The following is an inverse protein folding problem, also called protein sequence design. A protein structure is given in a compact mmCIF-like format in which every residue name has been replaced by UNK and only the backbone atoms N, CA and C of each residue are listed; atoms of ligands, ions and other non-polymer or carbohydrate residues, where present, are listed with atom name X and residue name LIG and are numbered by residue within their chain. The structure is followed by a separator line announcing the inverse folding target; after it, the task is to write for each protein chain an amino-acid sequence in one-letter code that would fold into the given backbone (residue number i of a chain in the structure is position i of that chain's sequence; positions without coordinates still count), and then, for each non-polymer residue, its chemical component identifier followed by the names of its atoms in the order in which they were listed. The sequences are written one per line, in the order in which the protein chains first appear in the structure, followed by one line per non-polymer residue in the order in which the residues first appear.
data_IF_901926248147
#
_entry.id   IF_901926248147
#
_cell.length_a   1.000
_cell.length_b   1.000
_cell.length_c   1.000
_cell.angle_alpha   90.00
_cell.angle_beta   90.00
_cell.angle_gamma   90.00
#
_symmetry.space_group_name_H-M   'P 1'
#
loop_
_entity.id
_entity.type
_entity.pdbx_description
1 polymer ?
#
# COMPACT_ATOMS: atom_id res chain seq x y z
N UNK A 1 58.84 -24.85 -13.55
CA UNK A 1 57.79 -25.82 -12.94
C UNK A 1 56.70 -26.17 -12.89
N UNK A 2 56.20 -27.26 -13.48
CA UNK A 2 54.52 -28.00 -13.45
C UNK A 2 54.20 -27.95 -12.57
N UNK A 3 53.17 -26.90 -11.81
CA UNK A 3 52.45 -27.02 -10.81
C UNK A 3 51.94 -28.18 -10.57
N UNK A 4 51.79 -28.73 -9.55
CA UNK A 4 50.55 -30.31 -9.62
C UNK A 4 49.18 -29.32 -9.05
N UNK A 5 48.47 -29.53 -10.44
CA UNK A 5 46.93 -29.15 -10.92
C UNK A 5 46.33 -30.11 -9.96
N UNK A 6 46.70 -31.34 -9.73
CA UNK A 6 45.33 -32.29 -8.44
C UNK A 6 45.65 -31.63 -7.42
N UNK A 7 45.86 -30.42 -6.78
CA UNK A 7 45.56 -29.98 -5.82
C UNK A 7 44.65 -28.63 -5.90
N UNK A 8 43.89 -28.93 -7.00
CA UNK A 8 42.98 -27.25 -7.08
C UNK A 8 41.96 -28.01 -7.89
N UNK A 9 41.04 -27.11 -7.33
CA UNK A 9 39.87 -27.32 -8.13
C UNK A 9 39.38 -26.64 -9.20
N UNK A 10 38.74 -27.72 -9.99
CA UNK A 10 38.20 -26.81 -11.58
C UNK A 10 37.11 -25.91 -11.26
N UNK A 11 36.30 -25.01 -12.15
CA UNK A 11 35.21 -24.03 -11.83
C UNK A 11 34.33 -25.09 -11.86
N UNK A 12 33.87 -26.14 -12.77
CA UNK A 12 32.77 -27.46 -12.34
C UNK A 12 33.33 -28.11 -11.15
N UNK A 13 33.97 -28.31 -10.59
CA UNK A 13 33.97 -28.87 -9.01
C UNK A 13 33.69 -28.25 -8.00
N UNK A 14 34.50 -27.02 -7.94
CA UNK A 14 34.15 -25.92 -6.99
C UNK A 14 32.55 -25.49 -7.18
N UNK A 15 32.10 -25.57 -7.98
CA UNK A 15 30.47 -24.89 -8.40
C UNK A 15 29.56 -26.20 -8.03
N UNK A 16 29.85 -27.63 -8.14
CA UNK A 16 29.46 -28.71 -7.76
C UNK A 16 29.43 -28.37 -5.63
N UNK A 17 30.83 -28.46 -5.48
CA UNK A 17 30.54 -28.42 -4.00
C UNK A 17 30.30 -27.45 -3.67
N UNK A 18 29.91 -26.51 -3.62
CA UNK A 18 29.35 -24.97 -3.61
C UNK A 18 28.00 -25.11 -4.05
N UNK A 19 27.53 -25.85 -4.49
CA UNK A 19 26.27 -26.18 -4.93
C UNK A 19 25.36 -24.59 -5.70
N UNK A 20 26.39 -24.44 -6.75
CA UNK A 20 25.89 -23.07 -7.70
C UNK A 20 26.54 -23.24 -9.20
N UNK A 21 25.53 -23.24 -9.95
CA UNK A 21 25.65 -22.76 -11.16
C UNK A 21 27.38 -22.23 -11.43
N UNK A 22 28.24 -22.99 -12.46
CA UNK A 22 29.25 -22.18 -13.04
C UNK A 22 28.81 -21.13 -13.57
N UNK A 23 27.88 -20.64 -14.21
CA UNK A 23 27.69 -19.13 -14.46
C UNK A 23 27.90 -17.95 -13.46
N UNK A 24 27.36 -18.42 -12.01
CA UNK A 24 27.72 -17.58 -10.91
C UNK A 24 28.85 -17.65 -10.73
N UNK A 25 29.68 -18.43 -10.60
CA UNK A 25 31.18 -18.79 -10.04
C UNK A 25 32.03 -18.19 -11.03
N UNK A 26 31.75 -17.84 -12.83
CA UNK A 26 31.87 -17.31 -14.02
C UNK A 26 31.48 -15.02 -13.38
N UNK A 27 30.42 -15.30 -12.98
CA UNK A 27 30.39 -13.85 -12.55
C UNK A 27 31.06 -13.34 -11.36
N UNK A 28 31.39 -13.97 -10.38
CA UNK A 28 31.65 -13.43 -9.33
C UNK A 28 33.50 -13.34 -9.83
N UNK A 29 33.74 -14.12 -10.29
CA UNK A 29 35.27 -13.96 -10.84
C UNK A 29 35.45 -12.64 -12.10
N UNK A 30 34.68 -12.23 -12.89
CA UNK A 30 34.21 -10.96 -14.01
C UNK A 30 34.22 -10.18 -12.59
N UNK A 31 33.10 -9.58 -11.37
CA UNK A 31 33.47 -8.68 -10.40
C UNK A 31 34.42 -8.32 -9.49
N UNK A 32 35.73 -9.60 -9.51
CA UNK A 32 36.76 -9.46 -8.44
C UNK A 32 36.34 -10.21 -7.47
N UNK A 33 35.39 -10.91 -6.84
CA UNK A 33 34.99 -11.12 -5.80
C UNK A 33 36.02 -12.48 -5.90
N UNK A 34 36.09 -13.39 -6.12
CA UNK A 34 36.99 -14.80 -6.37
C UNK A 34 37.47 -14.81 -7.57
N UNK A 35 39.18 -14.73 -7.74
CA UNK A 35 39.69 -14.74 -9.29
C UNK A 35 40.31 -16.48 -9.10
N UNK A 36 40.34 -16.56 -10.15
CA UNK A 36 41.04 -18.09 -9.95
C UNK A 36 42.45 -18.24 -9.72
N UNK A 37 42.85 -18.99 -8.99
CA UNK A 37 44.41 -19.02 -8.62
C UNK A 37 45.31 -19.22 -9.65
N UNK A 38 44.90 -19.99 -10.67
CA UNK A 38 45.82 -20.16 -11.94
C UNK A 38 44.70 -20.37 -13.32
N UNK A 39 45.05 -19.32 -14.29
CA UNK A 39 44.19 -19.96 -15.69
C UNK A 39 45.13 -20.63 -17.10
N UNK A 40 45.13 -21.54 -17.35
CA UNK A 40 45.76 -22.67 -18.00
C UNK A 40 45.84 -21.65 -19.22
N UNK A 41 46.93 -22.03 -20.62
CA UNK A 41 46.99 -21.62 -21.54
C UNK A 41 45.22 -22.00 -22.74
N UNK A 42 44.71 -23.16 -22.16
CA UNK A 42 43.55 -23.45 -22.72
C UNK A 42 41.98 -22.84 -22.05
N UNK A 43 42.39 -21.59 -20.98
CA UNK A 43 41.55 -20.82 -20.69
C UNK A 43 40.91 -21.39 -19.28
N UNK A 44 41.10 -22.83 -18.76
CA UNK A 44 40.49 -23.48 -18.02
C UNK A 44 41.43 -22.20 -16.44
N UNK A 45 39.89 -22.76 -15.26
CA UNK A 45 40.42 -21.95 -14.48
C UNK A 45 40.52 -22.87 -12.73
N UNK A 46 41.78 -22.40 -12.73
CA UNK A 46 41.84 -23.51 -11.45
C UNK A 46 41.68 -22.64 -9.85
N UNK A 47 40.81 -23.34 -8.38
CA UNK A 47 40.97 -22.59 -7.61
C UNK A 47 41.67 -23.35 -5.97
N UNK A 48 42.06 -22.96 -5.09
CA UNK A 48 42.61 -23.59 -4.44
C UNK A 48 41.82 -23.70 -3.05
N UNK A 49 42.31 -24.63 -2.48
CA UNK A 49 41.15 -25.17 -1.07
C UNK A 49 40.64 -23.74 -0.28
N UNK A 50 41.60 -22.54 0.17
CA UNK A 50 41.12 -21.36 0.74
C UNK A 50 39.95 -20.43 0.12
N UNK A 51 40.30 -21.15 -1.35
CA UNK A 51 39.20 -20.00 -2.36
C UNK A 51 37.84 -20.68 -2.36
N UNK A 52 38.08 -22.02 -1.50
CA UNK A 52 36.28 -22.74 -1.54
C UNK A 52 35.79 -21.98 -0.13
N UNK A 53 36.71 -21.96 0.91
CA UNK A 53 36.13 -21.10 2.23
C UNK A 53 35.41 -19.61 2.06
N UNK A 54 36.58 -18.87 0.44
CA UNK A 54 36.03 -17.06 0.65
C UNK A 54 34.69 -17.72 -0.03
N UNK A 55 34.60 -18.34 -1.01
CA UNK A 55 33.61 -18.81 -2.05
C UNK A 55 31.99 -18.85 -0.96
N UNK A 56 32.53 -19.63 0.46
CA UNK A 56 31.13 -20.15 1.21
C UNK A 56 30.71 -18.83 1.49
N UNK A 57 31.79 -17.93 2.28
CA UNK A 57 31.83 -17.06 2.97
C UNK A 57 30.66 -15.95 2.33
N UNK A 58 31.06 -15.83 1.14
CA UNK A 58 30.19 -14.63 -0.36
C UNK A 58 28.87 -15.72 -0.20
N UNK A 59 28.58 -16.42 -0.79
CA UNK A 59 27.16 -17.06 -0.69
C UNK A 59 26.68 -16.40 1.01
N UNK A 60 27.01 -17.58 2.08
CA UNK A 60 26.54 -16.69 3.45
C UNK A 60 26.00 -15.34 3.44
N UNK A 61 26.84 -14.38 2.68
CA UNK A 61 26.90 -12.92 2.94
C UNK A 61 25.51 -12.55 2.12
N UNK A 62 25.77 -13.47 0.60
CA UNK A 62 24.44 -13.42 -0.45
C UNK A 62 23.11 -13.69 -0.34
N UNK A 63 23.08 -14.95 1.02
CA UNK A 63 21.71 -15.28 1.63
C UNK A 63 21.20 -14.56 2.33
N UNK A 64 22.34 -13.43 3.20
CA UNK A 64 21.60 -12.56 4.15
C UNK A 64 21.83 -11.31 3.56
N UNK A 65 21.17 -10.94 1.83
CA UNK A 65 21.10 -9.98 0.74
C UNK A 65 21.89 -9.14 1.08
N UNK A 66 23.25 -9.27 1.68
CA UNK A 66 24.47 -8.21 1.54
C UNK A 66 24.92 -8.02 0.03
N UNK A 67 24.79 -6.95 0.10
CA UNK A 67 25.08 -6.12 -1.61
C UNK A 67 26.59 -6.19 -2.27
N UNK A 68 26.50 -7.04 -3.48
CA UNK A 68 27.71 -7.15 -4.18
C UNK A 68 28.90 -6.18 -3.65
N UNK A 69 28.69 -5.15 -3.74
CA UNK A 69 29.22 -3.91 -3.01
C UNK A 69 30.01 -3.90 -1.87
N UNK A 70 28.83 -4.00 -0.74
CA UNK A 70 29.45 -4.71 0.56
C UNK A 70 30.07 -5.63 0.85
N UNK A 71 30.10 -6.74 0.12
CA UNK A 71 30.59 -7.43 -0.01
C UNK A 71 32.03 -7.49 -0.04
N UNK A 72 32.40 -6.72 -1.70
CA UNK A 72 33.93 -6.54 -1.87
C UNK A 72 34.49 -5.30 -0.66
N UNK A 73 33.65 -4.54 0.10
CA UNK A 73 34.33 -3.72 0.82
C UNK A 73 34.78 -4.59 2.02
N UNK A 74 34.10 -5.41 2.96
CA UNK A 74 34.59 -6.18 3.62
C UNK A 74 35.54 -7.28 3.52
N UNK A 75 35.68 -8.44 1.87
CA UNK A 75 36.83 -8.67 1.44
C UNK A 75 38.35 -8.11 1.50
N UNK A 76 38.44 -6.87 1.01
CA UNK A 76 39.12 -5.64 1.74
C UNK A 76 39.75 -5.31 2.59
N UNK A 77 39.02 -5.51 3.60
CA UNK A 77 38.79 -4.81 4.75
C UNK A 77 38.70 -5.95 5.32
N UNK A 78 39.25 -7.04 5.99
CA UNK A 78 38.42 -8.13 6.59
C UNK A 78 39.50 -7.80 8.01
N UNK A 79 38.16 -7.55 8.95
CA UNK A 79 38.55 -7.78 10.62
C UNK A 79 37.35 -8.41 11.26
N UNK A 80 37.16 -8.72 12.65
CA UNK A 80 36.40 -9.21 13.53
C UNK A 80 35.35 -7.83 13.81
N UNK A 81 36.02 -6.35 13.36
CA UNK A 81 35.09 -5.33 13.63
C UNK A 81 33.96 -5.15 12.32
N UNK A 82 34.16 -5.30 11.41
CA UNK A 82 33.98 -5.08 10.14
C UNK A 82 32.92 -5.72 9.90
N UNK A 83 33.12 -7.24 10.46
CA UNK A 83 31.88 -8.83 9.98
C UNK A 83 31.03 -8.20 11.21
N UNK A 84 31.24 -7.58 12.61
CA UNK A 84 30.14 -7.53 12.83
C UNK A 84 29.61 -6.27 12.77
N UNK A 85 29.62 -5.10 12.24
CA UNK A 85 28.99 -4.22 11.74
C UNK A 85 28.17 -4.76 10.59
N UNK A 86 28.60 -5.40 9.21
CA UNK A 86 28.09 -5.78 8.32
C UNK A 86 26.95 -6.77 8.97
N UNK A 87 26.81 -7.46 9.94
CA UNK A 87 25.93 -8.31 10.63
C UNK A 87 24.95 -6.77 11.30
N UNK A 88 25.28 -6.04 12.00
CA UNK A 88 24.29 -5.50 12.56
C UNK A 88 23.25 -4.36 11.71
N UNK A 89 24.42 -3.92 10.52
CA UNK A 89 23.12 -3.58 9.38
C UNK A 89 22.21 -4.24 8.77
N UNK A 90 22.77 -5.51 8.51
CA UNK A 90 21.88 -6.18 8.32
C UNK A 90 20.83 -6.67 9.17
N UNK A 91 20.91 -6.79 10.18
CA UNK A 91 19.83 -6.90 11.42
C UNK A 91 18.88 -5.78 11.62
N UNK A 92 19.55 -4.65 11.44
CA UNK A 92 18.74 -3.48 11.42
C UNK A 92 18.16 -2.93 9.68
N UNK A 93 18.53 -3.35 8.77
CA UNK A 93 17.68 -3.61 8.05
C UNK A 93 15.93 -4.61 7.81
N UNK A 94 16.50 -5.87 8.01
CA UNK A 94 15.46 -6.65 8.73
C UNK A 94 14.21 -6.43 9.36
N UNK A 95 14.98 -5.71 10.45
CA UNK A 95 13.67 -5.30 11.37
C UNK A 95 12.93 -4.45 10.89
N UNK A 96 13.76 -3.64 9.70
CA UNK A 96 12.88 -2.28 9.06
C UNK A 96 11.63 -3.04 8.49
N UNK A 97 12.16 -3.79 7.73
CA UNK A 97 11.61 -4.92 6.41
C UNK A 97 10.50 -5.52 7.42
N UNK A 98 10.78 -6.49 8.61
CA UNK A 98 9.64 -7.13 9.45
C UNK A 98 8.63 -6.42 9.55
N UNK A 99 8.99 -4.86 10.08
CA UNK A 99 7.71 -3.77 10.54
C UNK A 99 7.11 -3.21 9.58
N UNK A 100 7.81 -3.02 8.67
CA UNK A 100 6.89 -2.47 6.97
C UNK A 100 6.07 -3.84 6.26
N UNK A 101 6.43 -5.05 6.37
CA UNK A 101 5.81 -6.31 6.24
C UNK A 101 4.27 -6.39 7.22
N UNK A 102 4.54 -6.09 8.80
CA UNK A 102 3.20 -5.91 9.05
C UNK A 102 2.88 -4.76 9.29
N UNK A 103 3.45 -3.67 9.18
CA UNK A 103 1.99 -2.54 8.53
C UNK A 103 1.24 -3.44 7.21
N UNK A 104 1.84 -3.76 6.81
CA UNK A 104 1.00 -4.29 5.26
C UNK A 104 0.15 -5.33 5.63
N UNK A 105 0.46 -6.32 6.50
CA UNK A 105 -0.74 -6.90 6.95
C UNK A 105 -1.49 -6.69 7.58
N UNK A 106 -1.32 -5.95 8.53
CA UNK A 106 -2.24 -5.28 9.69
C UNK A 106 -3.27 -4.55 8.61
N UNK A 107 -3.24 -3.91 7.49
CA UNK A 107 -3.61 -3.10 6.55
C UNK A 107 -4.89 -4.31 5.90
N UNK A 108 -4.03 -5.06 5.55
CA UNK A 108 -4.97 -6.37 4.62
C UNK A 108 -5.84 -6.66 5.34
N UNK A 109 -5.41 -7.18 6.50
CA UNK A 109 -6.13 -8.08 7.38
C UNK A 109 -7.87 -6.69 8.12
N UNK A 110 -7.51 -5.41 8.09
CA UNK A 110 -8.38 -4.04 8.12
C UNK A 110 -9.56 -4.05 7.05
N UNK A 111 -8.68 -4.55 5.23
CA UNK A 111 -9.66 -4.40 4.52
C UNK A 111 -10.83 -5.69 4.12
N UNK A 112 -10.00 -6.90 4.86
CA UNK A 112 -11.09 -8.04 4.83
C UNK A 112 -12.07 -7.99 6.09
N UNK A 113 -11.68 -7.10 7.15
CA UNK A 113 -12.72 -7.17 7.94
C UNK A 113 -13.89 -5.83 7.45
N UNK A 114 -13.58 -5.41 6.84
CA UNK A 114 -13.89 -4.16 5.92
C UNK A 114 -15.62 -5.04 4.84
N UNK A 115 -14.63 -5.97 4.26
CA UNK A 115 -15.75 -7.13 3.41
C UNK A 115 -16.60 -7.59 4.08
N UNK A 116 -16.11 -8.24 5.57
CA UNK A 116 -17.19 -9.24 6.34
C UNK A 116 -18.24 -8.31 6.66
N UNK A 117 -18.14 -7.18 7.02
CA UNK A 117 -18.94 -5.89 7.44
C UNK A 117 -20.37 -5.71 6.44
N UNK A 118 -19.47 -5.57 5.04
CA UNK A 118 -20.71 -5.31 4.05
C UNK A 118 -21.83 -6.30 3.72
N UNK A 119 -21.37 -7.77 4.25
CA UNK A 119 -22.27 -9.08 4.22
C UNK A 119 -23.33 -8.74 5.02
N UNK A 120 -23.24 -7.92 6.35
CA UNK A 120 -24.72 -7.50 7.37
C UNK A 120 -25.22 -6.25 7.42
N UNK A 121 -25.08 -5.54 6.69
CA UNK A 121 -25.70 -4.02 6.22
C UNK A 121 -27.39 -4.42 5.90
N UNK A 122 -27.84 -3.69 6.96
CA UNK A 122 -29.63 -3.18 6.51
C UNK A 122 -30.02 -2.38 5.28
N UNK A 123 -30.12 -2.86 3.77
CA UNK A 123 -30.23 -2.02 2.62
C UNK A 123 -31.83 -0.86 3.21
N UNK A 124 -31.86 -0.38 2.40
CA UNK A 124 -32.77 0.63 1.87
C UNK A 124 -33.72 1.23 3.64
N UNK A 125 -33.03 1.70 4.84
CA UNK A 125 -33.40 1.88 5.71
C UNK A 125 -32.50 2.69 6.86
N UNK A 126 -33.39 4.20 6.62
CA UNK A 126 -32.61 5.03 7.68
C UNK A 126 -32.15 4.40 9.24
N UNK A 127 -31.41 4.25 9.72
CA UNK A 127 -30.82 4.07 10.89
C UNK A 127 -30.37 5.19 11.96
N UNK A 128 -30.44 6.10 13.47
CA UNK A 128 -29.30 6.53 14.33
C UNK A 128 -28.46 5.80 14.31
N UNK A 129 -27.03 6.58 14.13
CA UNK A 129 -26.06 5.61 14.44
C UNK A 129 -24.95 6.53 15.48
N UNK A 130 -23.98 6.23 16.38
CA UNK A 130 -23.13 7.30 17.17
C UNK A 130 -22.57 7.16 15.88
N UNK A 131 -21.70 7.63 15.09
CA UNK A 131 -20.51 7.60 14.51
C UNK A 131 -19.26 8.13 15.48
N UNK A 132 -18.11 7.68 15.46
CA UNK A 132 -16.90 8.54 15.90
C UNK A 132 -15.92 9.26 14.90
N UNK A 133 -15.13 10.12 15.50
CA UNK A 133 -14.51 11.31 14.88
C UNK A 133 -13.49 10.60 14.05
N UNK A 134 -13.59 11.16 12.73
CA UNK A 134 -12.80 10.43 11.55
C UNK A 134 -11.98 11.40 11.24
N UNK A 135 -11.24 11.21 10.38
CA UNK A 135 -10.14 11.77 9.35
C UNK A 135 -10.43 11.05 8.18
N UNK A 136 -10.39 12.93 6.86
CA UNK A 136 -10.96 12.73 6.09
C UNK A 136 -9.70 13.46 4.80
N UNK A 137 -9.35 12.76 3.90
CA UNK A 137 -8.34 13.82 3.02
C UNK A 137 -9.83 14.39 1.57
N UNK A 138 -9.40 15.58 1.86
CA UNK A 138 -10.26 16.20 0.88
C UNK A 138 -9.41 16.63 -0.62
N UNK A 139 -10.30 16.47 -1.43
CA UNK A 139 -9.84 16.81 -2.78
C UNK A 139 -9.86 18.28 -2.40
N UNK A 140 -9.19 19.28 -3.74
CA UNK A 140 -9.82 20.80 -4.05
C UNK A 140 -11.00 20.41 -4.11
N UNK A 141 -12.00 22.25 -3.45
CA UNK A 141 -13.42 22.27 -3.87
C UNK A 141 -13.73 21.90 -5.18
N UNK A 142 -14.85 21.70 -5.49
CA UNK A 142 -15.39 21.79 -6.69
C UNK A 142 -16.17 22.86 -6.91
N UNK A 143 -16.45 23.08 -8.37
CA UNK A 143 -17.32 24.08 -8.80
C UNK A 143 -18.82 23.82 -9.15
N UNK A 144 -19.98 24.56 -8.77
CA UNK A 144 -21.32 24.06 -9.48
C UNK A 144 -21.30 23.39 -10.69
N UNK A 145 -20.89 24.27 -11.65
CA UNK A 145 -21.10 24.02 -13.24
C UNK A 145 -19.58 23.26 -14.10
N UNK A 146 -18.71 22.24 -13.07
CA UNK A 146 -17.54 21.85 -13.66
C UNK A 146 -17.90 20.67 -14.40
N UNK A 147 -16.90 20.18 -15.70
CA UNK A 147 -17.64 19.72 -16.49
C UNK A 147 -16.62 18.44 -15.94
N UNK A 148 -17.37 17.31 -16.20
CA UNK A 148 -16.59 15.57 -15.97
C UNK A 148 -15.09 15.27 -15.45
N UNK A 149 -14.47 16.18 -17.03
CA UNK A 149 -12.91 16.42 -17.03
C UNK A 149 -12.15 17.02 -15.54
N UNK A 150 -12.80 18.12 -15.45
CA UNK A 150 -12.06 18.50 -14.38
C UNK A 150 -12.78 18.07 -13.03
N UNK A 151 -13.61 17.36 -12.72
CA UNK A 151 -14.09 16.72 -11.46
C UNK A 151 -13.28 15.56 -11.39
N UNK A 152 -12.85 14.98 -12.40
CA UNK A 152 -12.21 13.90 -12.85
C UNK A 152 -10.67 14.20 -12.39
N UNK A 153 -9.88 15.05 -12.44
CA UNK A 153 -8.50 16.12 -12.70
C UNK A 153 -8.57 16.05 -10.64
N UNK A 154 -9.42 16.52 -10.17
CA UNK A 154 -10.35 16.45 -8.52
C UNK A 154 -9.24 15.47 -7.62
N UNK A 155 -10.18 14.28 -8.54
CA UNK A 155 -9.75 12.62 -7.89
C UNK A 155 -8.57 12.00 -8.18
N UNK A 156 -8.16 12.68 -9.54
CA UNK A 156 -6.42 12.14 -10.12
C UNK A 156 -5.67 12.77 -9.26
N UNK A 157 -5.70 13.96 -8.88
CA UNK A 157 -4.79 14.98 -7.85
C UNK A 157 -4.72 14.32 -6.35
N UNK A 158 -6.07 14.06 -5.71
CA UNK A 158 -6.23 13.64 -4.69
C UNK A 158 -5.42 12.32 -4.60
N UNK A 159 -5.49 11.35 -5.38
CA UNK A 159 -5.00 9.78 -5.30
C UNK A 159 -3.34 10.58 -5.20
N UNK A 160 -2.79 11.44 -6.50
CA UNK A 160 -1.41 11.22 -6.24
C UNK A 160 -0.74 11.60 -5.20
N UNK A 161 -1.28 12.84 -4.75
CA UNK A 161 -1.13 13.22 -3.32
C UNK A 161 -0.46 12.16 -2.19
N UNK A 162 -1.53 11.35 -2.29
CA UNK A 162 -2.35 9.58 -1.23
C UNK A 162 -1.06 8.46 -1.59
N UNK A 163 -0.73 8.72 -2.57
CA UNK A 163 0.61 7.99 -3.38
C UNK A 163 1.35 6.98 -2.22
N UNK A 164 2.11 8.66 -1.92
CA UNK A 164 3.04 7.62 -1.12
C UNK A 164 3.14 7.89 0.58
N UNK A 165 2.05 8.48 1.11
CA UNK A 165 1.71 7.91 2.44
C UNK A 165 0.32 7.29 2.83
N UNK A 166 -0.21 6.69 1.69
CA UNK A 166 -1.43 5.38 1.94
C UNK A 166 -0.92 4.23 1.52
N UNK A 167 -1.65 3.21 1.58
CA UNK A 167 -1.67 2.08 0.94
C UNK A 167 -3.61 2.18 0.42
N UNK A 168 -3.69 2.57 -0.76
CA UNK A 168 -5.19 3.13 -0.98
C UNK A 168 -5.83 1.73 -0.31
N UNK A 169 -7.13 1.89 0.10
CA UNK A 169 -8.14 0.79 0.83
C UNK A 169 -9.42 0.74 -0.22
N UNK A 170 -9.81 0.04 -0.33
CA UNK A 170 -10.65 -0.28 -1.30
C UNK A 170 -12.37 0.77 -0.75
N UNK A 171 -12.37 0.82 0.38
CA UNK A 171 -13.59 1.37 1.10
C UNK A 171 -13.41 2.68 1.64
N UNK A 172 -12.80 3.69 0.90
CA UNK A 172 -12.46 5.38 1.64
C UNK A 172 -12.65 6.24 0.81
N UNK A 173 -13.30 5.83 -0.57
CA UNK A 173 -13.53 7.17 -1.02
C UNK A 173 -15.23 7.60 -1.24
N UNK A 174 -15.44 8.79 -1.14
CA UNK A 174 -16.56 9.51 -1.05
C UNK A 174 -16.53 11.06 -1.58
N UNK A 175 -17.98 11.35 -1.25
CA UNK A 175 -18.44 12.68 -2.00
C UNK A 175 -18.66 13.43 -0.26
N UNK A 176 -18.75 14.87 -0.27
CA UNK A 176 -19.31 15.66 0.34
C UNK A 176 -19.98 17.01 -0.30
N UNK A 177 -21.63 16.73 0.16
CA UNK A 177 -22.67 17.60 -0.24
C UNK A 177 -23.00 18.33 0.74
N UNK A 178 -23.28 19.84 0.43
CA UNK A 178 -24.05 20.83 1.10
C UNK A 178 -25.26 20.07 1.43
N UNK A 179 -26.01 20.68 2.53
CA UNK A 179 -27.46 20.32 2.68
C UNK A 179 -28.52 20.73 1.80
N UNK A 180 -28.08 21.78 1.35
CA UNK A 180 -28.75 22.16 -0.12
C UNK A 180 -29.18 21.01 -0.84
N UNK A 181 -28.45 19.90 -1.08
CA UNK A 181 -28.51 18.78 -1.78
C UNK A 181 -30.27 18.32 -1.39
N UNK A 182 -30.69 18.05 -0.34
CA UNK A 182 -31.57 17.70 0.48
C UNK A 182 -33.14 18.38 -0.11
N UNK A 183 -33.09 19.15 -0.67
CA UNK A 183 -34.17 20.84 -1.01
C UNK A 183 -34.39 20.24 -2.55
N UNK A 184 -33.40 20.28 -3.42
CA UNK A 184 -33.23 20.15 -5.04
C UNK A 184 -32.95 18.77 -5.55
N UNK A 185 -32.40 18.00 -4.91
CA UNK A 185 -31.85 16.55 -4.99
C UNK A 185 -30.66 16.28 -6.10
N UNK A 186 -29.75 17.97 -6.20
CA UNK A 186 -29.25 18.05 -7.15
C UNK A 186 -27.58 17.86 -6.99
N UNK A 187 -26.81 17.08 -7.47
CA UNK A 187 -25.63 16.91 -7.88
C UNK A 187 -24.62 17.77 -7.94
N UNK A 188 -25.20 19.20 -8.31
CA UNK A 188 -24.94 20.50 -8.23
C UNK A 188 -24.14 20.97 -6.71
N UNK A 189 -24.75 20.29 -6.10
CA UNK A 189 -24.27 20.62 -4.87
C UNK A 189 -22.82 19.70 -4.05
N UNK A 190 -22.20 19.40 -4.50
CA UNK A 190 -20.74 18.65 -4.39
C UNK A 190 -19.93 19.43 -4.02
N UNK A 191 -19.29 19.26 -2.86
CA UNK A 191 -17.81 20.50 -2.81
C UNK A 191 -16.85 19.64 -3.32
N UNK A 192 -16.40 18.71 -2.27
CA UNK A 192 -15.56 17.53 -2.14
C UNK A 192 -15.91 16.32 -2.31
N UNK A 193 -14.73 15.60 -3.27
CA UNK A 193 -14.17 13.99 -3.20
C UNK A 193 -13.49 13.78 -1.84
N UNK A 194 -13.33 13.31 -1.02
CA UNK A 194 -12.89 13.05 -0.31
C UNK A 194 -12.58 11.07 -0.30
N UNK A 195 -11.29 11.25 0.83
CA UNK A 195 -10.78 9.93 1.39
C UNK A 195 -10.49 9.56 2.71
N UNK A 196 -11.00 8.23 2.91
CA UNK A 196 -11.23 8.19 4.54
C UNK A 196 -9.33 7.92 5.12
N UNK A 197 -9.37 8.07 6.09
CA UNK A 197 -8.24 8.23 6.81
C UNK A 197 -7.85 7.36 7.59
N UNK A 198 -7.29 6.66 7.87
CA UNK A 198 -7.19 5.29 9.53
C UNK A 198 -6.30 6.77 10.90
N UNK A 199 -5.20 7.52 10.35
CA UNK A 199 -4.65 8.62 11.02
C UNK A 199 -5.06 9.93 10.08
N UNK A 200 -4.62 10.86 11.66
CA UNK A 200 -4.50 12.47 11.07
C UNK A 200 -2.80 12.34 10.19
N UNK A 201 -3.05 13.04 9.04
CA UNK A 201 -1.94 13.15 8.19
C UNK A 201 -1.52 14.88 8.16
N UNK A 202 -0.74 15.37 8.09
CA UNK A 202 0.05 16.60 8.30
C UNK A 202 0.10 17.42 7.14
N UNK A 203 -1.25 17.52 6.13
CA UNK A 203 -1.73 18.60 5.53
C UNK A 203 -2.89 19.37 5.95
N UNK A 204 -2.65 20.34 4.93
CA UNK A 204 -4.04 20.96 5.03
C UNK A 204 -5.22 20.36 4.44
N UNK A 205 -5.12 19.58 3.94
CA UNK A 205 -6.21 18.84 3.29
C UNK A 205 -6.56 17.50 4.02
N UNK A 206 -6.00 17.66 5.25
CA UNK A 206 -6.54 16.63 6.47
C UNK A 206 -7.26 17.40 7.38
N UNK A 207 -9.13 16.57 6.87
CA UNK A 207 -9.89 17.36 7.60
C UNK A 207 -10.92 16.47 8.97
N UNK A 208 -11.45 16.89 9.85
CA UNK A 208 -11.91 16.15 10.91
C UNK A 208 -13.40 15.57 10.53
N UNK A 209 -13.64 14.58 10.41
CA UNK A 209 -15.38 14.08 10.47
C UNK A 209 -16.03 14.23 11.75
N UNK A 210 -16.35 14.97 11.85
CA UNK A 210 -17.36 14.63 13.89
C UNK A 210 -17.56 13.80 14.35
N UNK A 211 -17.78 13.75 15.71
CA UNK A 211 -17.97 12.77 16.30
C UNK A 211 -19.58 13.27 16.52
N UNK A 212 -20.57 12.25 16.56
CA UNK A 212 -22.01 12.32 16.97
C UNK A 212 -23.47 11.54 16.16
N UNK A 213 -24.21 12.09 16.30
CA UNK A 213 -25.28 10.92 15.90
C UNK A 213 -25.60 11.66 14.66
N UNK A 214 -25.81 10.59 13.98
CA UNK A 214 -25.85 10.22 12.23
C UNK A 214 -26.96 9.29 11.87
N UNK A 215 -27.74 10.39 10.99
CA UNK A 215 -28.95 9.35 10.35
C UNK A 215 -28.28 8.77 9.26
N UNK A 216 -27.92 7.26 9.00
CA UNK A 216 -27.41 6.57 8.33
C UNK A 216 -27.92 6.29 7.35
N UNK A 217 -27.97 5.91 6.64
CA UNK A 217 -28.90 5.09 5.02
C UNK A 217 -28.09 4.49 4.12
N UNK A 218 -28.13 2.79 4.01
CA UNK A 218 -27.61 2.28 3.07
C UNK A 218 -28.35 1.70 1.90
N UNK A 219 -27.63 1.75 0.63
CA UNK A 219 -28.24 1.68 -0.91
C UNK A 219 -27.01 1.11 -1.62
N UNK A 220 -28.11 -0.38 -2.29
CA UNK A 220 -27.19 -0.75 -3.38
C UNK A 220 -28.02 0.09 -4.99
N UNK A 221 -26.84 0.15 -5.89
CA UNK A 221 -26.44 0.43 -6.97
C UNK A 221 -26.06 1.88 -7.22
N UNK A 222 -25.87 2.46 -8.23
CA UNK A 222 -25.07 3.20 -8.64
C UNK A 222 -25.38 4.77 -7.96
N UNK A 223 -24.97 5.37 -7.57
CA UNK A 223 -25.64 6.36 -6.65
C UNK A 223 -25.58 7.44 -7.73
N UNK A 224 -25.19 8.02 -8.79
CA UNK A 224 -25.74 8.94 -9.39
C UNK A 224 -27.29 8.64 -10.25
N UNK A 225 -27.41 7.25 -9.90
CA UNK A 225 -28.98 7.06 -10.80
C UNK A 225 -29.94 6.93 -9.38
N UNK A 226 -29.88 6.50 -8.38
CA UNK A 226 -30.37 6.43 -7.18
C UNK A 226 -30.65 7.55 -6.44
N UNK A 227 -29.65 8.61 -6.30
CA UNK A 227 -29.41 9.64 -5.41
C UNK A 227 -30.67 9.79 -4.88
N UNK A 228 -31.44 10.96 -5.99
CA UNK A 228 -32.94 11.50 -5.52
C UNK A 228 -33.99 10.62 -4.79
N UNK A 229 -34.13 9.70 -4.53
CA UNK A 229 -34.54 8.47 -4.09
C UNK A 229 -34.30 8.73 -1.90
N UNK A 230 -32.95 8.45 -2.64
CA UNK A 230 -32.34 8.72 -1.10
C UNK A 230 -32.23 9.18 -0.25
N UNK A 231 -32.25 10.59 -0.90
CA UNK A 231 -32.26 11.94 -0.66
C UNK A 231 -33.20 12.77 -0.25
N UNK A 232 -34.71 12.06 -1.02
CA UNK A 232 -35.62 12.58 -0.41
C UNK A 232 -36.38 11.58 0.59
N UNK A 233 -36.16 10.46 0.68
CA UNK A 233 -36.29 9.87 2.29
C UNK A 233 -35.56 10.23 3.53
N UNK A 234 -34.52 10.92 3.19
CA UNK A 234 -33.74 11.39 4.44
C UNK A 234 -34.33 13.01 4.78
N UNK A 235 -34.68 13.48 3.53
CA UNK A 235 -35.11 14.73 4.08
C UNK A 235 -36.55 14.55 4.29
N UNK A 236 -37.72 13.54 3.93
CA UNK A 236 -38.65 13.33 4.79
C UNK A 236 -38.97 12.88 5.94
N UNK A 237 -37.85 12.41 5.86
CA UNK A 237 -37.08 11.55 7.66
C UNK A 237 -37.19 12.53 8.76
N UNK A 238 -36.30 13.83 8.07
CA UNK A 238 -35.76 14.83 8.68
C UNK A 238 -37.26 15.94 9.24
N UNK A 239 -38.08 16.47 8.47
CA UNK A 239 -38.86 16.75 8.13
C UNK A 239 -40.00 16.16 9.21
N UNK A 240 -40.57 15.06 9.34
CA UNK A 240 -41.17 13.98 10.43
C UNK A 240 -40.92 13.69 11.71
N UNK A 241 -39.55 13.60 11.98
CA UNK A 241 -38.85 13.43 13.00
C UNK A 241 -38.26 14.97 13.74
N UNK A 242 -38.69 16.28 12.86
CA UNK A 242 -38.10 17.33 13.46
C UNK A 242 -36.87 17.63 13.73
N UNK A 243 -35.87 16.83 13.06
CA UNK A 243 -34.67 16.67 13.22
C UNK A 243 -33.85 17.40 12.02
N UNK A 244 -32.96 18.35 12.43
CA UNK A 244 -32.17 19.68 11.85
C UNK A 244 -31.03 18.97 11.75
N UNK A 245 -30.39 19.01 10.62
CA UNK A 245 -29.14 18.86 9.77
C UNK A 245 -28.10 19.74 9.94
N UNK A 246 -26.83 19.45 10.43
CA UNK A 246 -25.75 20.22 11.09
C UNK A 246 -24.47 19.62 10.52
N UNK A 247 -24.61 19.00 9.37
CA UNK A 247 -23.60 18.70 8.75
C UNK A 247 -23.81 18.36 7.45
N UNK A 248 -22.64 19.13 6.57
CA UNK A 248 -22.58 18.41 5.08
C UNK A 248 -23.09 17.06 5.02
N UNK A 249 -23.95 16.58 3.97
CA UNK A 249 -23.98 14.91 3.20
C UNK A 249 -22.70 14.39 2.96
N UNK A 250 -22.31 13.42 3.85
CA UNK A 250 -21.37 12.23 3.33
C UNK A 250 -21.70 10.93 2.68
N UNK A 251 -21.42 10.64 1.61
CA UNK A 251 -21.54 9.53 0.88
C UNK A 251 -20.30 9.03 0.82
N UNK A 252 -19.92 7.72 1.27
CA UNK A 252 -18.96 6.98 1.15
C UNK A 252 -19.39 5.76 0.25
N UNK A 253 -18.42 5.28 -0.94
CA UNK A 253 -19.18 4.17 -1.68
C UNK A 253 -17.84 3.00 -0.79
N UNK A 254 -18.78 2.38 -0.48
CA UNK A 254 -18.06 0.60 0.32
C UNK A 254 -17.99 -0.44 -0.43
N UNK A 255 -19.19 -0.13 -1.74
CA UNK A 255 -18.52 -1.26 -2.79
C UNK A 255 -18.75 -0.84 -3.71
N UNK A 256 -17.35 -0.92 -4.58
CA UNK A 256 -17.41 -0.28 -5.81
C UNK A 256 -16.97 -0.77 -7.31
N UNK A 257 -16.11 0.00 -7.97
CA UNK A 257 -15.56 -0.87 -9.13
C UNK A 257 -14.47 -2.00 -8.61
N UNK A 258 -13.93 -0.99 -7.44
CA UNK A 258 -12.49 -1.99 -6.72
C UNK A 258 -13.30 -3.17 -6.35
N UNK A 259 -13.92 -3.27 -6.21
CA UNK A 259 -15.05 -4.92 -5.44
C UNK A 259 -15.27 -5.65 -6.53
N UNK A 260 -16.16 -4.65 -7.46
CA UNK A 260 -16.95 -5.54 -8.38
C UNK A 260 -17.24 -5.05 -9.52
N UNK A 261 -17.01 -5.40 -10.90
CA UNK A 261 -17.40 -5.11 -11.87
C UNK A 261 -18.75 -4.60 -12.59
N UNK A 262 -19.69 -5.33 -11.56
CA UNK A 262 -21.29 -5.35 -11.46
C UNK A 262 -21.63 -3.98 -10.94
N UNK A 263 -22.29 -2.79 -11.48
CA UNK A 263 -22.58 -1.41 -11.15
C UNK A 263 -23.43 -2.13 -10.51
N UNK A 264 -24.64 -2.59 -10.30
CA UNK A 264 -26.09 -2.59 -9.72
C UNK A 264 -25.73 -3.90 -8.57
N UNK A 265 -24.59 -3.81 -8.09
CA UNK A 265 -23.87 -4.61 -6.35
C UNK A 265 -23.04 -3.08 -5.97
N UNK A 266 -23.07 -2.55 -6.57
CA UNK A 266 -22.55 -1.05 -5.78
C UNK A 266 -23.26 -0.98 -4.43
N UNK A 267 -22.47 -0.69 -3.49
CA UNK A 267 -23.59 -0.05 -2.05
C UNK A 267 -22.34 1.20 -1.94
N UNK A 268 -23.71 1.87 -1.79
CA UNK A 268 -23.00 3.28 -0.79
C UNK A 268 -24.04 3.66 0.69
N UNK A 269 -22.86 4.34 1.52
CA UNK A 269 -23.57 4.63 2.84
C UNK A 269 -23.55 6.12 3.17
N UNK A 270 -24.83 6.64 3.18
CA UNK A 270 -24.99 7.89 3.54
C UNK A 270 -25.06 8.24 5.07
N UNK A 271 -24.11 9.87 5.43
CA UNK A 271 -24.74 9.81 6.41
C UNK A 271 -24.50 11.79 6.60
N UNK A 272 -25.84 11.86 7.84
CA UNK A 272 -26.46 13.44 8.12
C UNK A 272 -26.25 13.24 9.26
N UNK A 273 -25.11 14.39 9.91
CA UNK A 273 -24.93 14.98 11.51
C UNK A 273 -26.64 15.47 11.47
N UNK A 274 -27.19 15.08 12.69
CA UNK A 274 -28.53 15.57 12.86
C UNK A 274 -27.91 16.45 14.54
N UNK A 275 -29.35 17.44 15.06
CA UNK A 275 -29.14 17.90 16.37
C UNK A 275 -30.62 17.61 16.47
#
# INVERSE_FOLDING_TARGET
MSKNIQNYFTTGELSRLCKIPRKTLLYYDKLGLITPELVDENGYRYYKRSQLFLLQLILTLRQLDVPIARIKDYLANRSPQNYRDLFYERIDFFTQEIARLQTMKKKLQSELGKLDHIADITLDKIMLVHEQARYLYLSNATEENECFKKRSSHIAQMFSNLQNDITLTTNGFGYIYDTEILQDFSTKHLKHYYYMLHDKLPTPHCHQKPEGDYLTLYFQGVYMFNNKKYLQMLAEYCNEHQLTPISPLYVTSLCDYWLTGDTDKYIYKLELQIK
#
